data_IF_449616446500
#
_entry.id   IF_449616446500
#
_cell.length_a   1.000
_cell.length_b   1.000
_cell.length_c   1.000
_cell.angle_alpha   90.00
_cell.angle_beta   90.00
_cell.angle_gamma   90.00
#
_symmetry.space_group_name_H-M   'P 1'
#
loop_
_entity.id
_entity.type
_entity.pdbx_description
1 polymer ?
#
# COMPACT_ATOMS: atom_id res chain seq x y z
N UNK A 1 -57.62 -35.97 54.60
CA UNK A 1 -58.54 -35.47 53.51
C UNK A 1 -57.90 -35.12 52.54
N UNK A 2 -57.47 -35.49 51.52
CA UNK A 2 -56.55 -35.38 50.32
C UNK A 2 -57.42 -34.38 49.35
N UNK A 3 -56.25 -33.60 48.94
CA UNK A 3 -56.21 -32.66 47.96
C UNK A 3 -56.41 -33.68 46.34
N UNK A 4 -57.76 -33.00 45.74
CA UNK A 4 -57.65 -33.58 43.97
C UNK A 4 -56.88 -32.70 43.12
N UNK A 5 -56.35 -33.64 42.26
CA UNK A 5 -55.26 -33.59 41.25
C UNK A 5 -55.66 -34.32 40.10
N UNK A 6 -56.87 -33.60 39.02
CA UNK A 6 -56.92 -34.30 37.70
C UNK A 6 -55.95 -34.48 36.90
N UNK A 7 -55.59 -36.29 37.14
CA UNK A 7 -54.58 -36.08 35.38
C UNK A 7 -55.66 -35.87 34.33
N UNK A 8 -54.83 -35.59 33.54
CA UNK A 8 -55.18 -35.22 32.39
C UNK A 8 -54.85 -36.23 31.18
N UNK A 9 -55.68 -37.67 31.30
CA UNK A 9 -55.27 -38.56 29.95
C UNK A 9 -55.53 -37.74 28.50
N UNK A 10 -54.45 -37.36 27.76
CA UNK A 10 -54.47 -37.09 26.36
C UNK A 10 -52.90 -36.88 26.08
N UNK A 11 -52.99 -37.61 24.64
CA UNK A 11 -51.49 -37.20 24.59
C UNK A 11 -50.93 -36.04 24.29
N UNK A 12 -49.51 -35.58 24.57
CA UNK A 12 -49.64 -34.09 24.81
C UNK A 12 -49.64 -33.33 23.62
N UNK A 13 -50.13 -32.19 24.14
CA UNK A 13 -50.72 -31.09 22.62
C UNK A 13 -48.88 -31.03 22.07
N UNK A 14 -49.36 -31.00 20.68
CA UNK A 14 -47.83 -31.16 19.65
C UNK A 14 -47.58 -29.44 19.92
N UNK A 15 -46.25 -29.26 20.47
CA UNK A 15 -45.30 -28.03 20.51
C UNK A 15 -45.44 -27.63 19.16
N UNK A 16 -45.13 -26.03 18.65
CA UNK A 16 -45.23 -25.28 17.51
C UNK A 16 -44.07 -25.89 16.96
N UNK A 17 -42.99 -26.65 17.89
CA UNK A 17 -41.78 -26.95 16.96
C UNK A 17 -42.36 -28.29 16.10
N UNK A 18 -43.20 -29.51 16.46
CA UNK A 18 -43.56 -30.39 16.52
C UNK A 18 -44.48 -30.69 15.16
N UNK A 19 -45.32 -29.56 15.44
CA UNK A 19 -46.24 -29.20 14.18
C UNK A 19 -45.20 -28.46 12.64
N UNK A 20 -44.27 -27.96 12.79
CA UNK A 20 -43.30 -27.64 11.74
C UNK A 20 -42.70 -28.69 10.93
N UNK A 21 -42.01 -29.63 12.09
CA UNK A 21 -41.10 -30.89 11.95
C UNK A 21 -42.48 -31.51 10.91
N UNK A 22 -43.45 -31.69 11.50
CA UNK A 22 -44.80 -32.76 10.85
C UNK A 22 -44.93 -31.69 9.50
N UNK A 23 -45.10 -30.41 9.30
CA UNK A 23 -45.58 -29.81 7.95
C UNK A 23 -44.85 -29.84 6.53
N UNK A 24 -43.51 -30.29 7.36
CA UNK A 24 -42.23 -30.84 6.32
C UNK A 24 -41.80 -32.42 6.17
N UNK A 25 -42.76 -33.37 7.02
CA UNK A 25 -42.62 -34.62 6.66
C UNK A 25 -41.34 -34.98 6.71
N UNK A 26 -40.27 -34.43 8.27
CA UNK A 26 -39.00 -35.16 8.08
C UNK A 26 -38.01 -34.90 7.09
N UNK A 27 -38.43 -33.76 5.83
CA UNK A 27 -37.63 -33.44 5.14
C UNK A 27 -36.74 -32.58 6.20
N UNK A 28 -35.11 -32.37 5.59
CA UNK A 28 -34.24 -31.37 6.57
C UNK A 28 -34.31 -30.19 5.64
N UNK A 29 -35.36 -29.30 5.59
CA UNK A 29 -35.14 -27.93 4.64
C UNK A 29 -34.31 -27.50 5.08
N UNK A 30 -33.90 -27.29 6.38
CA UNK A 30 -32.83 -26.29 6.83
C UNK A 30 -31.17 -26.93 6.51
N UNK A 31 -31.20 -28.60 6.07
CA UNK A 31 -29.94 -28.40 5.55
C UNK A 31 -29.98 -27.82 3.91
N UNK A 32 -31.01 -28.02 3.39
CA UNK A 32 -31.23 -28.03 2.37
C UNK A 32 -31.32 -26.34 1.50
N UNK A 33 -31.37 -25.64 2.60
CA UNK A 33 -31.39 -23.97 2.35
C UNK A 33 -30.35 -23.23 3.24
N UNK A 34 -29.40 -24.16 3.87
CA UNK A 34 -28.61 -23.94 4.20
C UNK A 34 -26.98 -24.27 2.97
N UNK A 35 -27.24 -25.28 2.29
CA UNK A 35 -26.54 -25.17 0.67
C UNK A 35 -26.98 -24.36 0.29
N UNK A 36 -28.56 -24.41 -0.28
CA UNK A 36 -28.04 -23.07 -0.99
C UNK A 36 -28.03 -21.53 -0.61
N UNK A 37 -27.87 -21.72 0.49
CA UNK A 37 -27.61 -20.38 1.19
C UNK A 37 -25.76 -19.84 1.30
N UNK A 38 -25.72 -21.09 1.12
CA UNK A 38 -24.01 -20.90 1.48
C UNK A 38 -23.37 -20.75 -0.06
N UNK A 39 -23.76 -21.83 -0.90
CA UNK A 39 -24.06 -21.97 -2.69
C UNK A 39 -24.42 -20.73 -3.35
N UNK A 40 -25.19 -20.05 -2.66
CA UNK A 40 -25.66 -18.37 -3.38
C UNK A 40 -24.31 -17.36 -2.37
N UNK A 41 -24.02 -17.66 -1.18
CA UNK A 41 -23.12 -16.48 -0.71
C UNK A 41 -21.77 -16.71 -1.10
N UNK A 42 -21.50 -18.02 -1.43
CA UNK A 42 -20.22 -17.95 -1.91
C UNK A 42 -20.01 -17.74 -3.77
N UNK A 43 -20.77 -17.46 -3.97
CA UNK A 43 -21.13 -17.17 -5.70
C UNK A 43 -21.09 -15.81 -5.86
N UNK A 44 -21.35 -14.93 -4.86
CA UNK A 44 -21.57 -13.28 -4.78
C UNK A 44 -20.36 -12.65 -4.75
N UNK A 45 -19.35 -13.61 -3.98
CA UNK A 45 -17.79 -12.80 -2.90
C UNK A 45 -16.52 -12.73 -4.41
N UNK A 46 -16.97 -14.07 -4.61
CA UNK A 46 -15.44 -14.73 -5.68
C UNK A 46 -15.54 -13.97 -6.97
N UNK A 47 -15.87 -13.26 -7.34
CA UNK A 47 -15.64 -12.01 -8.35
C UNK A 47 -14.81 -10.94 -7.88
N UNK A 48 -15.75 -10.08 -6.70
CA UNK A 48 -15.12 -9.27 -6.31
C UNK A 48 -14.22 -9.33 -5.63
N UNK A 49 -13.76 -10.32 -4.53
CA UNK A 49 -12.57 -10.68 -4.40
C UNK A 49 -11.33 -10.52 -5.43
N UNK A 50 -11.42 -11.25 -6.31
CA UNK A 50 -10.20 -11.14 -7.37
C UNK A 50 -10.25 -10.16 -7.79
N UNK A 51 -11.16 -9.18 -8.51
CA UNK A 51 -11.07 -7.88 -8.72
C UNK A 51 -10.15 -6.86 -7.41
N UNK A 52 -11.21 -6.99 -6.09
CA UNK A 52 -10.27 -6.44 -5.08
C UNK A 52 -8.69 -7.11 -4.90
N UNK A 53 -8.44 -7.93 -5.08
CA UNK A 53 -6.83 -8.38 -5.21
C UNK A 53 -6.24 -7.88 -6.78
N UNK A 54 -6.66 -7.62 -7.83
CA UNK A 54 -5.90 -7.46 -8.75
C UNK A 54 -5.82 -5.55 -8.28
N UNK A 55 -7.21 -5.07 -8.15
CA UNK A 55 -6.78 -3.56 -7.79
C UNK A 55 -5.58 -2.88 -6.41
N UNK A 56 -5.69 -4.03 -5.53
CA UNK A 56 -4.24 -3.95 -4.28
C UNK A 56 -3.22 -4.18 -4.94
N UNK A 57 -3.10 -5.29 -6.24
CA UNK A 57 -2.04 -5.43 -6.30
C UNK A 57 -1.41 -4.27 -7.03
N UNK A 58 -2.08 -3.73 -8.03
CA UNK A 58 -1.85 -2.23 -8.82
C UNK A 58 -1.51 -1.47 -7.91
N UNK A 59 -1.98 -0.74 -6.95
CA UNK A 59 -2.19 0.08 -5.77
C UNK A 59 -0.47 -0.35 -5.42
N UNK A 60 0.12 -1.66 -4.69
CA UNK A 60 1.05 -1.87 -3.80
C UNK A 60 2.53 -1.82 -5.03
N UNK A 61 1.59 -2.09 -6.50
CA UNK A 61 3.44 -2.03 -7.21
C UNK A 61 3.56 -0.58 -7.49
N UNK A 62 2.36 0.63 -7.60
CA UNK A 62 2.37 2.18 -7.93
C UNK A 62 2.77 2.55 -6.54
N UNK A 63 2.42 2.25 -5.45
CA UNK A 63 3.36 2.68 -3.85
C UNK A 63 5.12 2.14 -3.67
N UNK A 64 5.68 1.18 -4.03
CA UNK A 64 6.27 0.47 -4.56
C UNK A 64 7.43 1.53 -5.14
N UNK A 65 6.90 1.99 -6.49
CA UNK A 65 7.74 2.50 -7.04
C UNK A 65 7.97 4.02 -6.82
N UNK A 66 6.80 4.33 -6.01
CA UNK A 66 6.52 5.77 -5.58
C UNK A 66 7.93 6.27 -4.64
N UNK A 67 7.95 4.69 -3.73
CA UNK A 67 8.90 4.87 -2.57
C UNK A 67 10.22 4.87 -2.94
N UNK A 68 10.26 4.32 -3.91
CA UNK A 68 11.14 3.97 -5.01
C UNK A 68 12.04 5.04 -5.84
N UNK A 69 10.87 6.08 -6.10
CA UNK A 69 11.68 7.47 -7.22
C UNK A 69 12.00 8.50 -5.64
N UNK A 70 10.95 8.53 -4.89
CA UNK A 70 11.52 9.20 -3.42
C UNK A 70 12.96 8.96 -2.81
N UNK A 71 13.32 7.62 -2.65
CA UNK A 71 14.52 6.89 -2.36
C UNK A 71 15.73 7.50 -3.24
N UNK A 72 15.64 7.73 -4.58
CA UNK A 72 16.73 7.82 -5.47
C UNK A 72 16.84 9.48 -5.24
N UNK A 73 15.99 10.21 -5.35
CA UNK A 73 15.99 11.49 -4.62
C UNK A 73 16.04 11.99 -3.95
N UNK A 74 16.10 11.42 -2.46
CA UNK A 74 16.72 11.29 -1.61
C UNK A 74 18.60 11.06 -1.52
N UNK A 75 18.54 10.08 -2.37
CA UNK A 75 20.23 9.83 -2.21
C UNK A 75 20.84 10.77 -3.15
N UNK A 76 20.69 11.39 -4.26
CA UNK A 76 20.96 12.48 -4.80
C UNK A 76 21.20 13.92 -3.89
N UNK A 77 20.30 14.40 -3.63
CA UNK A 77 20.62 15.06 -2.47
C UNK A 77 21.03 15.44 -1.46
N UNK A 78 21.22 13.67 -1.22
CA UNK A 78 22.21 13.60 -0.18
C UNK A 78 23.93 13.91 -0.57
N UNK A 79 24.13 13.37 -1.57
CA UNK A 79 25.00 13.23 -2.34
C UNK A 79 25.70 14.79 -2.74
N UNK A 80 24.59 15.80 -3.13
CA UNK A 80 24.75 16.73 -3.59
C UNK A 80 25.18 17.73 -1.93
N UNK A 81 24.37 17.42 -0.89
CA UNK A 81 24.50 18.51 -0.02
C UNK A 81 26.18 17.75 0.69
N UNK A 82 26.41 16.66 0.77
CA UNK A 82 27.68 15.72 0.93
C UNK A 82 28.87 17.13 0.27
N UNK A 83 28.75 17.01 -0.85
CA UNK A 83 29.32 18.05 -2.02
C UNK A 83 29.98 19.08 -1.70
N UNK A 84 28.52 20.17 -1.13
CA UNK A 84 28.25 21.42 -1.07
C UNK A 84 29.06 21.51 0.41
N UNK A 85 28.49 20.51 1.29
CA UNK A 85 29.84 20.62 2.29
C UNK A 85 31.23 20.55 2.62
N UNK A 86 31.71 19.88 1.80
CA UNK A 86 32.95 19.39 1.18
C UNK A 86 33.46 20.84 1.00
N UNK A 87 32.86 21.12 -0.38
CA UNK A 87 33.40 22.07 -0.81
C UNK A 87 33.49 23.60 -0.07
N UNK A 88 32.46 24.01 0.44
CA UNK A 88 31.66 25.00 2.00
C UNK A 88 33.27 25.01 2.76
N UNK A 89 33.50 23.55 3.51
CA UNK A 89 34.60 23.55 4.41
C UNK A 89 36.41 23.75 3.79
N UNK A 90 36.23 23.31 2.32
CA UNK A 90 37.72 23.92 1.60
C UNK A 90 37.43 25.34 1.14
N UNK A 91 36.20 26.15 1.14
CA UNK A 91 36.66 27.59 0.74
C UNK A 91 36.63 28.06 2.23
N UNK A 92 36.40 27.55 3.24
CA UNK A 92 36.85 28.16 4.52
C UNK A 92 37.96 27.93 5.39
N UNK A 93 38.55 26.66 4.44
CA UNK A 93 40.04 26.76 5.51
C UNK A 93 40.94 27.11 4.64
N UNK A 94 40.69 27.56 3.30
CA UNK A 94 41.62 28.23 2.14
C UNK A 94 41.91 29.68 2.43
N UNK A 95 40.52 30.19 2.56
CA UNK A 95 40.50 31.81 2.34
C UNK A 95 40.25 32.69 3.50
N UNK A 96 40.37 32.03 5.00
CA UNK A 96 40.08 32.54 6.07
C UNK A 96 40.77 33.84 6.01
N UNK A 97 41.79 33.80 5.42
CA UNK A 97 42.26 35.36 5.48
C UNK A 97 41.80 36.46 4.74
N UNK A 98 40.88 36.13 4.07
CA UNK A 98 40.60 36.93 2.73
C UNK A 98 41.09 37.90 2.08
N UNK A 99 42.19 37.66 1.38
CA UNK A 99 43.13 37.66 0.10
C UNK A 99 43.24 36.84 -0.46
N UNK A 100 42.81 36.47 -1.63
CA UNK A 100 42.78 35.87 -3.20
C UNK A 100 43.93 35.98 -3.99
N UNK A 101 45.19 35.22 -3.68
CA UNK A 101 45.87 35.13 -4.71
C UNK A 101 45.66 34.74 -5.97
N UNK A 102 46.17 34.96 -7.37
CA UNK A 102 45.77 34.36 -8.35
C UNK A 102 45.83 32.88 -8.91
N UNK A 103 46.50 32.06 -7.70
CA UNK A 103 46.46 30.16 -7.64
C UNK A 103 45.13 30.19 -7.17
N UNK A 104 44.60 31.03 -5.97
CA UNK A 104 43.62 30.79 -5.36
C UNK A 104 42.35 30.70 -5.84
N UNK A 105 42.41 31.89 -6.78
CA UNK A 105 41.30 32.46 -7.57
C UNK A 105 40.88 31.14 -8.72
N UNK A 106 41.59 30.44 -9.48
CA UNK A 106 42.07 29.17 -9.93
C UNK A 106 41.22 28.28 -9.38
N UNK A 107 41.47 28.19 -8.06
CA UNK A 107 41.21 26.85 -7.22
C UNK A 107 39.67 26.89 -7.02
N UNK A 108 39.36 28.32 -6.77
CA UNK A 108 37.90 29.11 -6.61
C UNK A 108 37.20 28.00 -7.71
N UNK A 109 37.49 28.95 -9.12
CA UNK A 109 37.10 28.52 -10.58
C UNK A 109 37.25 27.03 -10.52
N UNK A 110 37.85 26.33 -10.28
CA UNK A 110 37.65 24.74 -10.05
C UNK A 110 36.92 24.20 -8.88
N UNK A 111 36.54 24.96 -7.95
CA UNK A 111 35.74 23.93 -6.97
C UNK A 111 33.88 24.38 -7.21
N UNK A 112 34.23 25.71 -7.82
CA UNK A 112 32.79 26.66 -8.34
C UNK A 112 32.20 24.99 -9.54
N UNK A 113 33.49 25.05 -10.48
CA UNK A 113 33.26 23.52 -11.66
C UNK A 113 32.39 22.92 -11.17
N UNK A 114 33.33 21.97 -9.92
CA UNK A 114 33.20 20.47 -9.11
C UNK A 114 31.90 20.73 -8.35
N UNK A 115 31.07 22.21 -8.30
CA UNK A 115 29.66 22.41 -7.24
C UNK A 115 28.71 22.39 -8.51
N UNK A 116 29.01 23.01 -9.92
CA UNK A 116 28.25 22.69 -11.13
C UNK A 116 28.13 21.20 -11.56
N UNK A 117 28.96 20.60 -11.58
CA UNK A 117 28.92 19.40 -12.12
C UNK A 117 27.96 18.36 -11.17
N UNK A 118 28.62 18.13 -10.22
CA UNK A 118 27.98 17.97 -8.82
C UNK A 118 26.21 18.11 -9.15
N UNK A 119 25.65 19.14 -8.61
CA UNK A 119 24.12 20.13 -9.08
C UNK A 119 23.93 19.54 -10.64
N UNK A 120 24.39 19.57 -12.12
CA UNK A 120 23.56 18.58 -12.85
C UNK A 120 23.75 16.95 -12.83
N UNK A 121 24.37 16.25 -12.35
CA UNK A 121 24.28 15.07 -11.99
C UNK A 121 22.92 14.65 -11.39
N UNK A 122 22.77 15.87 -10.02
CA UNK A 122 21.66 15.01 -9.46
C UNK A 122 20.14 15.66 -10.34
N UNK A 123 20.30 16.98 -10.93
CA UNK A 123 19.14 17.50 -11.95
C UNK A 123 18.95 16.00 -13.06
N UNK A 124 20.21 15.70 -13.66
CA UNK A 124 19.91 14.63 -15.03
C UNK A 124 19.34 13.21 -13.91
N UNK A 125 19.75 12.59 -13.16
CA UNK A 125 19.38 11.85 -12.14
C UNK A 125 18.07 11.83 -11.64
N UNK A 126 17.19 12.68 -11.42
CA UNK A 126 16.00 12.99 -10.81
C UNK A 126 15.29 12.71 -12.33
N UNK A 127 15.41 13.66 -13.22
CA UNK A 127 14.89 13.72 -14.25
C UNK A 127 14.80 12.09 -15.28
N UNK A 128 15.98 11.17 -15.04
CA UNK A 128 15.94 9.77 -15.05
C UNK A 128 14.79 8.77 -13.86
N UNK A 129 14.66 9.54 -13.03
CA UNK A 129 14.36 8.81 -11.87
C UNK A 129 12.84 9.08 -11.95
N UNK A 130 12.36 10.23 -12.64
CA UNK A 130 10.98 10.81 -13.05
C UNK A 130 10.70 10.11 -14.08
N UNK A 131 11.74 10.04 -15.45
CA UNK A 131 11.24 9.15 -16.49
C UNK A 131 10.70 7.91 -16.46
N UNK A 132 11.75 7.34 -15.43
CA UNK A 132 11.19 5.85 -15.41
C UNK A 132 10.09 5.38 -14.70
N UNK A 133 9.95 6.77 -13.51
CA UNK A 133 8.48 6.27 -13.25
C UNK A 133 7.21 6.57 -13.51
N UNK A 134 7.26 7.99 -14.72
CA UNK A 134 5.77 8.18 -15.72
C UNK A 134 5.94 7.34 -16.63
N UNK A 135 6.92 6.31 -17.29
CA UNK A 135 6.84 5.27 -18.50
C UNK A 135 6.27 4.16 -17.26
N UNK A 136 6.53 3.64 -16.29
CA UNK A 136 5.78 2.48 -15.49
C UNK A 136 4.22 2.77 -15.15
N UNK A 137 3.90 3.96 -15.14
CA UNK A 137 2.40 4.65 -14.86
C UNK A 137 2.15 4.16 -15.80
N UNK A 138 2.49 4.55 -17.03
CA UNK A 138 1.52 4.93 -18.09
C UNK A 138 1.31 3.25 -18.35
N UNK A 139 2.47 2.75 -18.41
CA UNK A 139 2.06 1.27 -18.70
C UNK A 139 1.18 0.40 -17.88
N UNK A 140 1.24 0.23 -16.14
CA UNK A 140 0.69 -0.36 -15.57
C UNK A 140 -0.63 0.55 -15.31
N UNK A 141 -1.02 1.70 -15.26
CA UNK A 141 -1.90 2.14 -14.32
C UNK A 141 -3.64 2.48 -15.39
N UNK A 142 -3.50 2.24 -16.93
CA UNK A 142 -3.85 2.04 -18.16
C UNK A 142 -4.51 1.24 -18.16
N UNK A 143 -4.54 -0.11 -17.75
CA UNK A 143 -5.20 -1.54 -18.47
C UNK A 143 -5.99 -2.03 -17.43
#
# INVERSE_FOLDING_TARGET
>A
MAIARKAADGPPELNSIDERIGMHAGSTVALEALHTRVGAGSKTSSGDFRERIEELTRENCRLRLEIQFYRDCFVHSQRFLSRVMSVSTRIEERFADGRLSEGEKQTLFELGTELHQAAWTVDLGMKTSQEAWERFYIDNMHA
#
